data_IF_866935998616
#
_entry.id   IF_866935998616
#
_cell.length_a   1.000
_cell.length_b   1.000
_cell.length_c   1.000
_cell.angle_alpha   90.00
_cell.angle_beta   90.00
_cell.angle_gamma   90.00
#
_symmetry.space_group_name_H-M   'P 1'
#
loop_
_entity.id
_entity.type
_entity.pdbx_description
1 polymer ?
#
# COMPACT_ATOMS: atom_id res chain seq x y z
N UNK A 1 3.99 -24.52 -11.28
CA UNK A 1 4.24 -23.08 -9.96
C UNK A 1 5.83 -24.25 -9.71
N UNK A 2 6.93 -22.90 -9.68
CA UNK A 2 8.17 -23.47 -9.30
C UNK A 2 8.01 -23.02 -7.31
N UNK A 3 7.81 -24.16 -7.04
CA UNK A 3 8.24 -24.38 -5.31
C UNK A 3 8.56 -23.60 -4.97
N UNK A 4 8.72 -23.11 -3.52
CA UNK A 4 9.51 -22.58 -2.66
C UNK A 4 10.37 -23.44 -2.33
N UNK A 5 11.94 -22.61 -2.17
CA UNK A 5 13.08 -23.20 -1.37
C UNK A 5 12.80 -23.02 0.11
N UNK A 6 13.75 -24.03 0.74
CA UNK A 6 13.61 -24.34 2.34
C UNK A 6 13.98 -22.97 3.21
N UNK A 7 15.01 -22.23 2.22
CA UNK A 7 15.40 -20.64 2.69
C UNK A 7 13.99 -19.78 2.55
N UNK A 8 13.39 -19.82 1.67
CA UNK A 8 12.27 -19.00 0.99
C UNK A 8 10.90 -19.12 2.35
N UNK A 9 10.96 -19.84 2.60
CA UNK A 9 10.00 -21.01 3.45
C UNK A 9 10.11 -20.17 4.50
N UNK A 10 10.98 -20.65 5.37
CA UNK A 10 11.74 -19.91 6.08
C UNK A 10 11.73 -18.58 6.46
N UNK A 11 12.39 -17.83 5.40
CA UNK A 11 12.03 -16.34 5.71
C UNK A 11 10.70 -15.79 5.65
N UNK A 12 9.77 -16.07 4.94
CA UNK A 12 8.14 -16.15 4.69
C UNK A 12 7.40 -16.46 6.10
N UNK A 13 7.53 -17.33 7.00
CA UNK A 13 7.49 -18.10 8.06
C UNK A 13 7.67 -16.92 9.05
N UNK A 14 8.48 -16.35 9.29
CA UNK A 14 9.19 -15.16 10.11
C UNK A 14 8.86 -14.31 10.10
N UNK A 15 8.33 -13.60 8.45
CA UNK A 15 8.07 -12.37 8.45
C UNK A 15 6.63 -12.43 9.29
N UNK A 16 5.59 -13.93 8.63
CA UNK A 16 4.83 -13.89 9.04
C UNK A 16 3.99 -13.45 10.87
N UNK A 17 5.52 -14.76 11.22
CA UNK A 17 5.54 -14.94 12.44
C UNK A 17 5.18 -13.68 13.43
N UNK A 18 5.96 -13.02 13.22
CA UNK A 18 6.03 -11.51 13.48
C UNK A 18 5.12 -10.28 12.69
N UNK A 19 4.02 -10.66 12.01
CA UNK A 19 3.18 -10.13 11.49
C UNK A 19 3.64 -8.86 10.27
N UNK A 20 4.61 -8.89 9.98
CA UNK A 20 5.74 -7.97 9.16
C UNK A 20 4.90 -7.97 7.17
N UNK A 21 3.73 -7.81 6.98
CA UNK A 21 3.27 -7.78 6.17
C UNK A 21 3.82 -6.57 5.32
N UNK A 22 4.42 -5.58 5.76
CA UNK A 22 5.28 -4.65 4.92
C UNK A 22 6.19 -4.83 5.38
N UNK A 23 7.43 -5.21 4.15
CA UNK A 23 8.88 -5.63 4.86
C UNK A 23 9.55 -4.66 3.78
N UNK A 24 10.72 -4.33 4.04
CA UNK A 24 12.12 -3.63 3.73
C UNK A 24 13.07 -4.73 3.62
N UNK A 25 14.07 -4.46 2.88
CA UNK A 25 15.13 -5.01 2.83
C UNK A 25 16.21 -5.15 4.37
N UNK A 26 15.69 -4.30 5.11
CA UNK A 26 16.59 -4.24 6.76
C UNK A 26 15.90 -5.49 7.21
N UNK A 27 14.45 -5.74 6.73
CA UNK A 27 13.46 -6.53 7.39
C UNK A 27 14.23 -7.89 7.77
N UNK A 28 15.22 -8.47 6.44
CA UNK A 28 15.26 -9.38 5.74
C UNK A 28 17.05 -9.67 5.97
N UNK A 29 17.88 -8.70 6.50
CA UNK A 29 19.00 -8.68 5.54
C UNK A 29 20.07 -9.55 6.60
N UNK A 30 19.75 -9.83 7.84
CA UNK A 30 19.92 -11.01 8.82
C UNK A 30 20.19 -12.18 8.62
N UNK A 31 19.38 -12.48 7.20
CA UNK A 31 19.19 -14.07 6.26
C UNK A 31 20.43 -13.90 5.32
N UNK A 32 21.27 -12.98 5.13
CA UNK A 32 21.77 -13.01 3.47
C UNK A 32 23.45 -12.68 4.08
N UNK A 33 24.36 -13.11 3.53
CA UNK A 33 26.13 -12.52 3.77
C UNK A 33 26.23 -11.32 2.63
N UNK A 34 25.15 -11.15 1.86
CA UNK A 34 25.62 -10.06 1.06
C UNK A 34 24.47 -9.10 0.30
N UNK A 35 24.60 -8.39 -0.33
CA UNK A 35 23.71 -7.80 -1.07
C UNK A 35 22.86 -8.46 -2.30
N UNK A 36 23.51 -9.00 -2.70
CA UNK A 36 23.38 -10.13 -3.87
C UNK A 36 22.11 -10.55 -3.83
N UNK A 37 22.40 -11.50 -2.77
CA UNK A 37 21.14 -12.74 -2.38
C UNK A 37 20.22 -11.92 -2.37
N UNK A 38 20.22 -10.62 -1.27
CA UNK A 38 19.21 -10.17 -1.01
C UNK A 38 18.06 -9.95 -2.06
N UNK A 39 18.88 -9.52 -3.30
CA UNK A 39 18.34 -8.88 -4.68
C UNK A 39 17.49 -9.98 -5.17
N UNK A 40 18.54 -11.08 -5.26
CA UNK A 40 17.89 -12.75 -5.92
C UNK A 40 16.54 -13.12 -5.26
N UNK A 41 16.58 -13.00 -3.54
CA UNK A 41 15.77 -13.95 -2.78
C UNK A 41 14.36 -12.63 -3.26
N UNK A 42 14.14 -11.34 -3.24
CA UNK A 42 13.65 -10.29 -3.67
C UNK A 42 12.73 -10.87 -5.36
N UNK A 43 13.63 -10.94 -6.32
CA UNK A 43 13.38 -11.46 -7.87
C UNK A 43 12.70 -12.17 -7.57
N UNK A 44 12.75 -13.80 -6.99
CA UNK A 44 12.34 -14.85 -6.77
C UNK A 44 11.00 -14.80 -6.40
N UNK A 45 10.58 -14.16 -5.31
CA UNK A 45 9.56 -13.83 -4.59
C UNK A 45 8.96 -13.67 -5.10
N UNK A 46 8.79 -12.30 -5.83
CA UNK A 46 8.47 -11.55 -6.90
C UNK A 46 7.87 -12.35 -8.11
N UNK A 47 8.92 -13.24 -8.38
CA UNK A 47 8.53 -14.03 -9.91
C UNK A 47 7.51 -15.29 -9.29
N UNK A 48 7.62 -15.55 -8.07
CA UNK A 48 6.56 -16.36 -7.85
C UNK A 48 5.13 -16.37 -7.02
N UNK A 49 5.68 -14.60 -7.37
CA UNK A 49 3.54 -14.18 -6.73
C UNK A 49 4.00 -13.66 -5.16
N UNK A 50 4.99 -14.13 -4.68
CA UNK A 50 5.06 -13.85 -2.90
C UNK A 50 5.40 -12.45 -2.32
N UNK A 51 5.02 -11.59 -3.16
CA UNK A 51 5.35 -10.33 -2.77
C UNK A 51 4.83 -9.25 -4.08
N UNK A 52 4.67 -8.60 -3.43
CA UNK A 52 4.34 -7.22 -4.30
C UNK A 52 5.18 -6.11 -3.98
N UNK A 53 6.01 -5.26 -4.82
CA UNK A 53 6.94 -4.18 -4.72
C UNK A 53 5.63 -2.95 -4.70
N UNK A 54 6.25 -1.99 -3.33
CA UNK A 54 4.89 -1.24 -3.15
C UNK A 54 5.78 0.29 -3.55
N UNK A 55 6.75 0.80 -3.10
CA UNK A 55 7.58 1.43 -3.06
C UNK A 55 9.00 1.05 -3.88
N UNK A 56 10.23 2.25 -3.59
CA UNK A 56 11.28 2.01 -3.91
C UNK A 56 11.99 1.14 -2.68
N UNK A 57 11.54 0.89 -1.75
CA UNK A 57 12.41 0.32 -0.34
C UNK A 57 10.94 -0.87 0.27
N UNK A 58 9.65 -0.74 -0.11
CA UNK A 58 8.96 -1.32 0.91
C UNK A 58 8.41 -2.70 0.02
N UNK A 59 8.12 -3.70 0.39
CA UNK A 59 7.42 -4.79 -0.45
C UNK A 59 6.35 -5.03 0.83
N UNK A 60 4.97 -5.49 -0.23
CA UNK A 60 3.27 -6.48 0.56
C UNK A 60 4.18 -7.80 0.26
N UNK A 61 4.61 -8.58 1.11
CA UNK A 61 3.98 -9.79 1.75
C UNK A 61 3.03 -10.87 1.48
N UNK A 62 2.63 -11.33 0.15
CA UNK A 62 1.13 -12.25 0.18
C UNK A 62 1.39 -13.46 0.98
N UNK A 63 0.69 -13.44 2.03
CA UNK A 63 1.09 -14.46 2.96
C UNK A 63 0.40 -16.21 2.35
N UNK A 64 0.85 -17.28 3.01
CA UNK A 64 1.18 -18.19 2.60
C UNK A 64 -0.46 -19.14 2.50
N UNK A 65 -1.06 -18.32 3.38
CA UNK A 65 -2.44 -18.70 3.68
C UNK A 65 -3.66 -18.19 2.61
N UNK A 66 -2.99 -17.16 1.87
CA UNK A 66 -3.66 -16.39 0.47
C UNK A 66 -3.97 -16.98 0.08
N UNK A 67 -5.89 -17.58 -0.72
CA UNK A 67 -5.85 -17.84 -1.49
C UNK A 67 -6.03 -16.41 -2.57
N UNK A 68 -6.26 -16.58 -3.88
CA UNK A 68 -6.05 -16.15 -5.00
C UNK A 68 -6.73 -14.34 -4.69
N UNK A 69 -5.93 -13.34 -4.19
CA UNK A 69 -6.73 -12.40 -4.33
C UNK A 69 -7.75 -11.91 -3.05
N UNK A 70 -7.52 -12.66 -2.13
CA UNK A 70 -8.96 -12.13 -0.87
C UNK A 70 -7.85 -12.17 0.55
N UNK A 71 -6.75 -11.76 -0.05
CA UNK A 71 -6.40 -11.13 1.62
C UNK A 71 -5.21 -9.82 1.21
N UNK A 72 -5.84 -8.86 1.37
CA UNK A 72 -4.85 -7.86 1.38
C UNK A 72 -5.82 -6.54 2.46
N UNK A 73 -4.97 -6.04 2.80
CA UNK A 73 -4.96 -5.06 3.69
C UNK A 73 -6.42 -4.32 2.91
N UNK A 74 -7.03 -3.10 4.07
CA UNK A 74 -7.65 -1.95 3.38
C UNK A 74 -6.71 -1.56 2.35
N UNK A 75 -7.47 -1.08 1.01
CA UNK A 75 -6.74 -0.14 0.33
C UNK A 75 -6.22 1.18 0.51
N UNK A 76 -6.75 1.67 1.92
CA UNK A 76 -6.58 3.31 2.73
C UNK A 76 -4.92 3.19 3.54
N UNK A 77 -4.90 1.60 3.71
CA UNK A 77 -3.49 1.43 4.51
C UNK A 77 -2.68 1.08 3.87
N UNK A 78 -2.50 0.24 2.46
CA UNK A 78 -1.71 0.18 1.45
C UNK A 78 -1.08 1.41 0.79
N UNK A 79 -2.50 2.29 0.22
CA UNK A 79 -1.60 3.66 0.35
C UNK A 79 -0.71 4.51 1.10
N UNK A 80 -1.09 4.40 2.70
CA UNK A 80 -0.53 4.82 3.88
C UNK A 80 1.44 4.09 3.78
N UNK A 81 1.14 2.79 3.30
CA UNK A 81 2.98 1.91 2.63
C UNK A 81 3.35 2.41 2.11
N UNK A 82 2.45 2.74 0.43
CA UNK A 82 3.23 2.94 -0.67
C UNK A 82 3.91 4.64 -0.44
N UNK A 83 3.20 5.55 0.52
CA UNK A 83 3.80 6.46 0.83
C UNK A 83 4.58 6.74 2.31
N UNK A 84 4.98 5.29 2.98
CA UNK A 84 5.50 5.25 3.91
C UNK A 84 5.26 6.40 5.39
N UNK A 85 3.63 6.72 5.07
CA UNK A 85 3.05 7.45 5.95
C UNK A 85 3.42 9.25 5.92
N UNK A 86 3.73 9.58 4.45
CA UNK A 86 4.60 10.88 4.39
C UNK A 86 4.08 11.74 3.35
N UNK A 87 3.89 12.83 3.45
CA UNK A 87 3.29 13.96 2.29
C UNK A 87 2.51 13.35 1.06
N UNK A 88 0.99 12.71 2.03
CA UNK A 88 0.04 12.53 0.95
C UNK A 88 -1.52 12.71 2.48
N UNK A 89 -2.55 11.93 1.27
CA UNK A 89 -3.98 12.21 1.57
C UNK A 89 -4.41 11.42 0.77
N UNK A 90 -5.43 10.48 1.15
CA UNK A 90 -6.71 9.96 0.06
C UNK A 90 -7.70 11.16 -0.22
N UNK A 91 -7.90 10.97 -1.57
CA UNK A 91 -8.68 12.06 -1.95
C UNK A 91 -10.07 11.48 -3.12
N UNK A 92 -10.72 11.75 -3.63
CA UNK A 92 -11.52 11.92 -4.68
C UNK A 92 -13.20 10.62 -4.32
N UNK A 93 -13.08 9.89 -5.32
CA UNK A 93 -14.34 9.09 -4.88
C UNK A 93 -14.46 8.16 -3.66
N UNK A 94 -13.07 7.85 -3.34
CA UNK A 94 -12.79 7.00 -2.56
C UNK A 94 -12.96 7.83 -0.89
N UNK A 95 -12.48 9.07 -0.53
CA UNK A 95 -12.97 9.75 0.24
C UNK A 95 -14.20 10.11 0.24
N UNK A 96 -14.72 10.53 -0.71
CA UNK A 96 -16.40 10.67 -0.90
C UNK A 96 -17.12 9.79 -0.06
N UNK A 97 -16.86 8.19 -0.69
CA UNK A 97 -17.56 6.97 -0.01
C UNK A 97 -17.58 6.78 1.43
N UNK A 98 -16.04 7.24 1.86
CA UNK A 98 -15.66 7.28 3.58
C UNK A 98 -16.51 8.20 4.11
N UNK A 99 -16.97 9.31 3.84
CA UNK A 99 -17.64 10.36 4.60
C UNK A 99 -18.96 10.19 4.26
N UNK A 100 -19.48 8.89 3.69
CA UNK A 100 -21.24 8.62 2.98
C UNK A 100 -21.80 10.07 1.96
N UNK A 101 -20.51 10.52 1.45
CA UNK A 101 -21.09 11.30 0.74
C UNK A 101 -21.80 10.98 -0.86
N UNK A 102 -21.00 9.86 -1.05
CA UNK A 102 -21.64 8.99 -2.31
C UNK A 102 -21.75 7.24 -1.64
N UNK A 103 -22.83 6.50 -2.46
CA UNK A 103 -23.20 4.74 -1.82
C UNK A 103 -22.40 4.65 -3.03
N UNK A 104 -21.45 5.42 -3.99
CA UNK A 104 -20.69 4.62 -5.02
C UNK A 104 -19.89 3.91 -4.29
N UNK A 105 -19.38 2.57 -4.88
CA UNK A 105 -18.05 1.64 -4.36
C UNK A 105 -17.17 1.99 -5.27
N UNK A 106 -15.91 2.73 -4.61
CA UNK A 106 -14.83 3.05 -5.28
C UNK A 106 -14.06 1.96 -6.19
N UNK A 107 -13.98 2.04 -7.25
CA UNK A 107 -13.24 1.42 -7.73
C UNK A 107 -11.42 1.42 -7.98
N UNK A 108 -11.03 2.60 -7.16
CA UNK A 108 -9.62 2.99 -7.52
C UNK A 108 -9.81 3.93 -5.71
N UNK A 109 -8.40 3.84 -5.77
CA UNK A 109 -7.69 4.94 -4.62
C UNK A 109 -7.52 5.94 -5.51
N UNK A 110 -7.82 7.18 -4.70
CA UNK A 110 -6.91 8.63 -5.62
C UNK A 110 -6.05 9.33 -4.54
N UNK A 111 -4.84 9.05 -4.35
CA UNK A 111 -3.56 9.28 -3.78
C UNK A 111 -3.01 10.97 -4.39
N UNK A 112 -3.14 11.79 -3.15
CA UNK A 112 -2.96 13.20 -3.09
C UNK A 112 -1.39 13.28 -2.92
N UNK A 113 -0.26 13.59 -3.40
CA UNK A 113 0.98 13.72 -3.01
C UNK A 113 1.81 14.98 -3.32
N UNK A 114 2.72 14.93 -2.88
CA UNK A 114 3.74 16.36 -3.32
C UNK A 114 5.13 15.20 -4.34
N UNK A 115 5.22 13.88 -3.96
CA UNK A 115 6.50 13.00 -4.19
C UNK A 115 6.14 12.63 -5.80
N UNK A 116 4.62 12.19 -5.85
CA UNK A 116 4.62 11.48 -7.19
C UNK A 116 3.47 11.74 -7.77
N UNK A 117 3.30 11.18 -9.51
CA UNK A 117 2.41 11.39 -10.47
C UNK A 117 2.49 9.56 -11.32
N UNK A 118 1.38 9.75 -11.74
CA UNK A 118 0.85 8.24 -12.36
C UNK A 118 -0.09 7.19 -11.48
N UNK A 119 -0.08 5.92 -12.58
CA UNK A 119 -0.70 4.82 -11.62
C UNK A 119 -0.09 3.37 -11.24
N UNK A 120 -0.42 2.77 -10.54
CA UNK A 120 0.14 1.86 -10.25
C UNK A 120 -1.19 0.56 -9.50
N UNK A 121 -0.80 -0.29 -9.94
CA UNK A 121 -1.91 -1.44 -9.23
C UNK A 121 -1.26 -2.23 -8.62
N UNK A 122 -1.98 -2.41 -7.42
CA UNK A 122 -1.02 -3.45 -6.37
C UNK A 122 -2.28 -4.16 -6.22
N UNK A 123 -2.00 -5.96 -5.72
CA UNK A 123 -3.42 -6.84 -6.04
C UNK A 123 -4.43 -6.47 -6.89
N UNK A 124 -5.57 -6.48 -6.55
CA UNK A 124 -6.71 -6.19 -7.05
C UNK A 124 -7.01 -4.87 -7.23
N UNK A 125 -6.50 -4.00 -6.47
CA UNK A 125 -6.48 -2.30 -6.45
C UNK A 125 -5.65 -1.40 -7.14
N UNK A 126 -6.38 -0.39 -7.87
CA UNK A 126 -5.73 0.78 -9.04
C UNK A 126 -5.47 1.83 -8.07
N UNK A 127 -4.80 2.48 -7.64
CA UNK A 127 -3.88 3.60 -7.31
C UNK A 127 -3.84 4.59 -8.55
N UNK A 128 -4.36 5.85 -8.09
CA UNK A 128 -3.57 7.22 -9.28
C UNK A 128 -3.50 8.12 -8.12
N UNK A 129 -2.26 8.28 -8.88
CA UNK A 129 -1.16 9.64 -7.80
C UNK A 129 -1.18 11.16 -8.17
N UNK A 130 -2.03 11.78 -7.56
CA UNK A 130 -2.13 13.38 -7.97
C UNK A 130 -0.92 14.35 -7.23
N UNK A 131 -0.56 15.22 -8.15
CA UNK A 131 0.28 16.19 -7.68
C UNK A 131 -0.21 16.81 -6.54
N UNK A 132 0.04 17.23 -5.55
CA UNK A 132 -0.96 18.50 -4.69
C UNK A 132 0.32 19.24 -3.86
N UNK A 133 0.04 19.95 -2.72
CA UNK A 133 1.08 21.34 -2.40
C UNK A 133 0.72 20.80 -0.69
N UNK A 134 2.33 20.92 -0.05
CA UNK A 134 2.40 21.07 1.50
C UNK A 134 0.84 21.20 2.20
N UNK A 135 0.54 22.54 1.39
CA UNK A 135 -0.59 23.37 2.49
C UNK A 135 -1.89 22.16 2.11
N UNK A 136 -2.06 21.48 0.54
CA UNK A 136 -3.18 20.77 1.07
C UNK A 136 -3.35 19.49 1.81
N UNK A 137 -1.67 18.79 1.52
CA UNK A 137 -1.57 18.17 2.95
C UNK A 137 -1.62 18.05 4.28
N UNK A 138 -1.30 19.48 4.98
CA UNK A 138 -1.43 19.76 5.84
C UNK A 138 -2.92 19.85 6.81
N UNK A 139 -3.82 19.68 5.97
CA UNK A 139 -5.22 20.07 6.03
C UNK A 139 -5.86 18.66 6.18
N UNK A 140 -4.90 17.18 5.56
CA UNK A 140 -5.29 15.83 5.75
C UNK A 140 -5.51 15.46 7.08
N UNK A 141 -6.80 14.88 7.49
CA UNK A 141 -6.92 13.76 9.13
C UNK A 141 -6.05 12.83 8.62
N UNK A 142 -5.82 12.45 10.27
CA UNK A 142 -5.63 10.80 10.46
C UNK A 142 -6.54 10.09 10.69
N UNK A 143 -7.12 9.03 9.97
CA UNK A 143 -7.79 7.91 10.67
C UNK A 143 -7.11 6.55 10.90
N UNK A 144 -8.17 5.81 11.69
CA UNK A 144 -8.02 4.68 11.74
C UNK A 144 -8.29 2.97 11.13
N UNK A 145 -8.21 2.34 11.27
CA UNK A 145 -8.95 1.31 10.57
C UNK A 145 -7.89 -0.34 11.37
N UNK A 146 -8.36 -0.66 12.43
CA UNK A 146 -7.93 -1.86 13.63
C UNK A 146 -7.00 -0.47 14.04
N UNK A 147 -5.65 -1.45 14.06
CA UNK A 147 -4.39 -0.77 14.21
C UNK A 147 -3.78 -0.05 13.73
N UNK A 148 -4.18 0.38 12.52
CA UNK A 148 -3.74 0.89 11.11
C UNK A 148 -3.67 2.14 11.25
N UNK A 149 -2.96 2.98 10.77
CA UNK A 149 -3.48 4.71 10.44
C UNK A 149 -3.57 5.23 8.86
N UNK A 150 -3.73 6.00 8.63
CA UNK A 150 -4.22 6.22 7.10
C UNK A 150 -4.16 8.08 7.00
N UNK A 151 -4.32 8.45 5.71
CA UNK A 151 -4.15 10.29 5.87
C UNK A 151 -5.46 10.12 4.84
N UNK A 152 -6.77 11.21 5.00
CA UNK A 152 -7.56 11.65 4.04
C UNK A 152 -7.97 13.00 4.06
N UNK A 153 -8.51 13.38 2.90
CA UNK A 153 -9.17 14.58 3.26
C UNK A 153 -10.51 15.02 3.63
N UNK A 154 -10.46 16.38 4.66
CA UNK A 154 -11.34 16.44 5.44
C UNK A 154 -12.71 16.56 4.98
N UNK A 155 -14.08 15.70 5.13
CA UNK A 155 -14.96 16.14 4.80
C UNK A 155 -15.70 17.05 3.65
N UNK A 156 -15.03 18.23 4.16
CA UNK A 156 -15.87 19.36 3.24
C UNK A 156 -14.95 20.16 2.29
N UNK A 157 -13.83 19.53 2.36
CA UNK A 157 -12.87 19.61 1.08
C UNK A 157 -13.22 18.53 -0.16
N UNK A 158 -13.71 17.53 0.55
CA UNK A 158 -14.10 16.18 -0.63
C UNK A 158 -15.50 16.81 -1.17
N UNK A 159 -16.80 17.28 -0.03
CA UNK A 159 -18.14 18.17 -0.83
C UNK A 159 -17.69 19.34 -1.65
N UNK A 160 -17.02 20.17 -1.45
CA UNK A 160 -15.92 21.22 -2.79
C UNK A 160 -15.68 20.48 -3.71
N UNK A 161 -14.50 19.45 -3.91
CA UNK A 161 -14.31 19.00 -4.57
C UNK A 161 -15.10 18.15 -5.50
N UNK A 162 -16.13 17.58 -5.10
CA UNK A 162 -17.78 16.79 -5.90
C UNK A 162 -17.99 18.03 -6.47
N UNK A 163 -18.72 18.87 -5.63
CA UNK A 163 -19.06 19.67 -7.02
C UNK A 163 -18.40 20.59 -7.99
N UNK A 164 -17.13 20.35 -7.89
CA UNK A 164 -16.36 21.05 -8.52
C UNK A 164 -16.35 19.76 -10.45
N UNK A 165 -17.04 18.56 -9.79
CA UNK A 165 -16.63 17.31 -11.03
C UNK A 165 -18.09 17.40 -11.39
N UNK A 166 -19.20 17.81 -11.10
CA UNK A 166 -20.63 17.93 -11.53
C UNK A 166 -20.63 18.91 -12.47
#
# INVERSE_FOLDING_TARGET
MKGLSAQEIKIIAELEFYKKYYFTKDDIIHHFDNPKEIKDFIYHLKKKGRIVRLNRRKYYLVPIKAKSGKWSDDPFVIANEICDGKDYFIGGWAAANYWHLTEQIPMRIDIYTTRRQGKVRILNTNFIFHRTSKKMIAKAMMRKIGNKTFKIAPNGVIAEWMKSRQ
#
